data_IF_763818472872
#
_entry.id   IF_763818472872
#
_cell.length_a   1.000
_cell.length_b   1.000
_cell.length_c   1.000
_cell.angle_alpha   90.00
_cell.angle_beta   90.00
_cell.angle_gamma   90.00
#
_symmetry.space_group_name_H-M   'P 1'
#
loop_
_entity.id
_entity.type
_entity.pdbx_description
1 polymer ?
#
# COMPACT_ATOMS: atom_id res chain seq x y z
N UNK A 1 -2.69 11.25 -3.37
CA UNK A 1 -2.09 12.47 -2.35
C UNK A 1 -2.50 11.18 -1.24
N UNK A 2 -1.57 10.96 -0.44
CA UNK A 2 -1.62 10.03 0.86
C UNK A 2 -1.82 10.80 2.58
N UNK A 3 -3.04 11.09 2.27
CA UNK A 3 -3.29 12.12 3.62
C UNK A 3 -3.07 11.36 4.99
N UNK A 4 -2.87 11.17 6.21
CA UNK A 4 -2.86 10.77 7.63
C UNK A 4 -3.06 11.79 8.77
N UNK A 5 -3.69 11.56 9.52
CA UNK A 5 -4.09 12.17 10.90
C UNK A 5 -4.15 10.90 12.23
N UNK A 6 -3.24 11.33 13.11
CA UNK A 6 -3.17 10.76 14.21
C UNK A 6 -3.22 11.49 15.64
N UNK A 7 -3.97 10.60 16.89
CA UNK A 7 -4.07 11.62 18.18
C UNK A 7 -4.07 10.68 19.27
N UNK A 8 -3.39 10.98 20.45
CA UNK A 8 -3.55 10.16 21.70
C UNK A 8 -3.64 10.62 22.55
N UNK A 9 -4.43 10.20 23.87
CA UNK A 9 -4.93 11.02 24.81
C UNK A 9 -4.18 10.07 25.77
N UNK A 10 -3.14 11.32 26.60
CA UNK A 10 -2.77 9.86 28.26
C UNK A 10 -3.76 10.67 29.31
N UNK A 11 -4.86 9.72 29.53
CA UNK A 11 -5.74 9.45 30.33
C UNK A 11 -5.03 9.56 32.08
N UNK A 12 -3.97 9.07 32.54
CA UNK A 12 -2.96 8.42 33.14
C UNK A 12 -2.75 9.91 33.85
N UNK A 13 -2.41 11.33 33.22
CA UNK A 13 -2.15 12.43 33.71
C UNK A 13 -2.86 13.46 33.89
N UNK A 14 -4.43 13.72 33.89
CA UNK A 14 -4.87 14.02 34.41
C UNK A 14 -5.91 13.88 35.34
N UNK A 15 -6.40 15.12 36.02
CA UNK A 15 -6.40 15.04 37.72
C UNK A 15 -7.40 14.47 37.96
N UNK A 16 -8.26 13.70 37.56
CA UNK A 16 -9.17 12.56 38.49
C UNK A 16 -8.78 11.18 37.82
N UNK A 17 -8.03 10.76 37.29
CA UNK A 17 -6.84 9.72 38.03
C UNK A 17 -6.46 9.58 38.58
N UNK A 18 -5.77 10.56 39.27
CA UNK A 18 -4.56 10.81 40.69
C UNK A 18 -4.76 9.87 41.81
N UNK A 19 -6.27 9.84 41.97
CA UNK A 19 -6.98 8.76 43.06
C UNK A 19 -6.90 7.24 42.97
N UNK A 20 -6.41 6.74 41.76
CA UNK A 20 -6.22 5.29 41.01
C UNK A 20 -4.77 4.84 40.97
N UNK A 21 -4.52 4.29 42.34
CA UNK A 21 -2.64 3.89 42.48
C UNK A 21 -2.58 2.16 41.51
N UNK A 22 -4.13 1.71 41.17
CA UNK A 22 -3.71 0.45 41.06
C UNK A 22 -2.92 0.53 39.23
N UNK A 23 -3.31 1.97 38.58
CA UNK A 23 -3.00 2.41 36.90
C UNK A 23 -1.87 3.18 36.85
N UNK A 24 -0.82 2.93 36.60
CA UNK A 24 0.87 3.18 36.13
C UNK A 24 0.62 4.18 35.09
N UNK A 25 0.18 3.44 33.84
CA UNK A 25 -0.24 4.20 32.70
C UNK A 25 -1.26 3.81 32.48
N UNK A 26 -2.43 5.38 31.72
CA UNK A 26 -3.36 5.12 30.68
C UNK A 26 -3.13 5.58 29.42
N UNK A 27 -3.72 5.17 28.30
CA UNK A 27 -3.53 5.92 27.33
C UNK A 27 -4.35 5.56 25.62
N UNK A 28 -4.74 6.20 25.41
CA UNK A 28 -5.79 6.31 24.18
C UNK A 28 -4.89 6.32 22.58
N UNK A 29 -4.96 5.69 21.70
CA UNK A 29 -4.51 6.27 20.36
C UNK A 29 -5.38 6.18 19.80
N UNK A 30 -5.72 6.82 18.33
CA UNK A 30 -6.13 6.62 17.62
C UNK A 30 -5.73 7.74 16.10
N UNK A 31 -5.35 6.69 14.63
CA UNK A 31 -5.54 7.13 13.82
C UNK A 31 -6.03 6.32 12.43
N UNK A 32 -5.87 7.57 11.63
CA UNK A 32 -6.41 7.25 10.38
C UNK A 32 -5.09 7.38 8.92
N UNK A 33 -4.82 6.95 8.00
CA UNK A 33 -4.17 7.19 7.43
C UNK A 33 -4.03 6.40 5.54
N UNK A 34 -3.98 6.90 4.15
CA UNK A 34 -4.03 6.59 3.27
C UNK A 34 -2.29 5.98 2.50
N UNK A 35 -2.27 4.86 2.40
CA UNK A 35 -0.83 4.27 1.84
C UNK A 35 -0.77 3.99 0.36
N UNK A 36 0.36 4.42 -0.07
CA UNK A 36 0.52 3.62 -1.58
C UNK A 36 1.19 2.58 -1.76
N UNK A 37 0.60 1.85 -2.92
CA UNK A 37 1.65 0.46 -3.19
C UNK A 37 1.93 0.84 -4.65
N UNK A 38 3.14 0.37 -5.32
CA UNK A 38 3.41 0.65 -6.50
C UNK A 38 4.46 -1.01 -7.10
N UNK A 39 4.26 -1.88 -6.06
CA UNK A 39 5.10 -3.03 -6.37
C UNK A 39 3.89 -3.74 -7.61
N UNK A 40 4.05 -3.87 -8.70
CA UNK A 40 2.95 -4.62 -9.56
C UNK A 40 4.26 -5.50 -10.67
N UNK A 41 5.54 -5.75 -10.41
CA UNK A 41 6.03 -6.36 -11.05
C UNK A 41 5.85 -6.12 -12.83
N UNK A 42 5.81 -5.30 -13.32
CA UNK A 42 6.00 -4.53 -14.83
C UNK A 42 6.50 -3.42 -14.86
N UNK A 43 7.23 -3.52 -15.96
CA UNK A 43 8.58 -1.93 -15.71
C UNK A 43 7.62 -1.27 -16.80
N UNK A 44 7.70 -0.07 -16.94
CA UNK A 44 6.82 0.54 -17.90
C UNK A 44 5.29 0.31 -18.08
N UNK A 45 4.69 -0.13 -17.25
CA UNK A 45 3.35 -0.56 -17.52
C UNK A 45 2.33 0.50 -18.46
N UNK A 46 2.79 1.96 -18.27
CA UNK A 46 2.16 3.13 -18.70
C UNK A 46 2.58 3.39 -20.13
N UNK A 47 3.45 2.67 -20.63
CA UNK A 47 4.02 3.30 -21.71
C UNK A 47 3.75 2.11 -23.39
N UNK A 48 3.36 2.40 -24.20
CA UNK A 48 2.71 1.54 -25.17
C UNK A 48 4.22 1.44 -26.32
N UNK A 49 5.24 0.11 -25.48
CA UNK A 49 6.13 -0.63 -26.07
C UNK A 49 5.92 -1.41 -26.67
N UNK A 50 7.09 -1.98 -27.94
CA UNK A 50 7.01 -3.19 -28.93
C UNK A 50 7.97 -3.87 -27.70
N UNK A 51 7.71 -5.36 -27.57
CA UNK A 51 8.52 -6.10 -26.86
C UNK A 51 9.44 -7.66 -28.25
N UNK A 52 9.94 -8.04 -27.99
CA UNK A 52 10.35 -9.18 -28.79
C UNK A 52 9.21 -10.59 -28.22
N UNK A 53 8.76 -11.11 -29.86
CA UNK A 53 7.61 -11.72 -28.98
C UNK A 53 7.98 -13.11 -28.37
N UNK A 54 7.02 -13.94 -28.10
CA UNK A 54 6.93 -15.24 -27.44
C UNK A 54 6.76 -16.00 -28.42
N UNK A 55 7.06 -17.38 -28.22
CA UNK A 55 6.66 -18.43 -28.91
C UNK A 55 5.39 -19.08 -29.60
N UNK A 56 4.52 -18.17 -28.44
CA UNK A 56 3.26 -18.23 -28.67
C UNK A 56 2.77 -16.97 -29.60
N UNK A 57 3.47 -15.90 -30.34
CA UNK A 57 3.14 -15.28 -31.18
C UNK A 57 4.22 -14.97 -32.38
N UNK A 58 4.82 -15.72 -32.41
CA UNK A 58 5.82 -16.24 -33.82
C UNK A 58 4.93 -16.09 -35.31
N UNK A 59 5.98 -15.28 -36.50
CA UNK A 59 4.60 -15.40 -37.14
C UNK A 59 5.58 -16.41 -38.20
N UNK A 60 4.93 -17.50 -39.12
CA UNK A 60 5.71 -18.25 -39.75
C UNK A 60 5.81 -17.79 -41.42
N UNK A 61 6.61 -18.26 -41.93
CA UNK A 61 7.15 -18.33 -43.12
C UNK A 61 7.90 -19.36 -43.66
N UNK A 62 6.76 -20.09 -44.66
CA UNK A 62 7.00 -21.66 -44.65
C UNK A 62 6.99 -22.34 -43.58
N UNK A 63 7.97 -23.38 -43.96
CA UNK A 63 8.33 -24.34 -42.16
C UNK A 63 8.41 -23.14 -41.08
N UNK A 64 9.05 -22.86 -41.37
CA UNK A 64 9.93 -22.23 -39.92
C UNK A 64 9.15 -21.02 -39.31
N UNK A 65 9.17 -20.94 -38.02
CA UNK A 65 8.83 -19.23 -37.05
C UNK A 65 10.16 -18.78 -36.76
N UNK A 66 9.60 -17.17 -36.88
CA UNK A 66 10.47 -16.21 -36.49
C UNK A 66 9.56 -15.33 -35.46
N UNK A 67 10.70 -15.37 -34.66
CA UNK A 67 10.58 -13.87 -33.88
C UNK A 67 10.04 -12.96 -34.25
N UNK A 68 9.36 -12.06 -33.86
CA UNK A 68 8.75 -10.46 -34.31
C UNK A 68 8.54 -9.79 -33.14
N UNK A 69 8.22 -8.48 -33.31
CA UNK A 69 8.12 -7.44 -32.38
C UNK A 69 6.74 -7.17 -32.68
N UNK A 70 6.15 -7.52 -30.66
CA UNK A 70 4.91 -7.66 -30.31
C UNK A 70 4.78 -6.43 -29.36
N UNK A 71 3.28 -5.91 -29.77
CA UNK A 71 3.05 -4.79 -28.60
C UNK A 71 3.04 -5.83 -26.88
N UNK A 72 3.60 -4.74 -25.85
CA UNK A 72 3.42 -5.00 -24.54
C UNK A 72 1.97 -4.49 -24.80
N UNK A 73 1.47 -5.32 -23.15
CA UNK A 73 0.79 -4.76 -22.39
C UNK A 73 0.89 -3.39 -21.32
N UNK A 74 0.22 -2.73 -21.57
CA UNK A 74 0.17 -1.37 -21.35
C UNK A 74 -1.03 -0.86 -20.79
N UNK A 75 -1.57 0.18 -19.67
CA UNK A 75 -2.32 0.41 -19.58
C UNK A 75 -2.18 1.80 -18.95
N UNK A 76 -3.10 2.96 -19.54
CA UNK A 76 -2.63 4.60 -19.54
C UNK A 76 -3.57 4.80 -18.34
N UNK A 77 -3.92 4.24 -17.84
CA UNK A 77 -4.94 4.76 -16.94
C UNK A 77 -4.56 4.20 -15.41
N UNK A 78 -2.71 3.63 -15.61
CA UNK A 78 -2.56 2.72 -14.02
C UNK A 78 -2.03 4.07 -13.11
N UNK A 79 -2.42 3.67 -11.98
CA UNK A 79 -2.50 4.74 -10.59
C UNK A 79 -2.29 3.69 -9.43
N UNK A 80 -1.24 4.17 -8.62
CA UNK A 80 -0.92 3.72 -7.27
C UNK A 80 -2.64 2.80 -6.59
N UNK A 81 -1.93 2.11 -6.30
CA UNK A 81 -2.84 1.35 -5.20
C UNK A 81 -2.90 1.98 -4.10
N UNK A 82 -4.49 2.77 -3.56
CA UNK A 82 -4.12 2.96 -2.23
C UNK A 82 -5.10 2.39 -1.13
N UNK A 83 -4.54 2.39 0.08
CA UNK A 83 -5.17 1.33 1.00
C UNK A 83 -5.54 2.30 2.25
N UNK A 84 -6.43 2.75 2.91
CA UNK A 84 -6.86 3.11 3.38
C UNK A 84 -6.83 2.18 4.88
N UNK A 85 -6.21 2.85 6.19
CA UNK A 85 -5.96 1.95 7.37
C UNK A 85 -6.44 2.90 8.84
N UNK A 86 -7.36 2.31 9.53
CA UNK A 86 -7.82 2.88 10.63
C UNK A 86 -7.60 1.82 11.89
N UNK A 87 -6.55 2.92 12.68
CA UNK A 87 -6.18 1.88 13.50
C UNK A 87 -6.71 2.85 15.30
N UNK A 88 -7.02 2.22 16.28
CA UNK A 88 -7.13 2.21 17.34
C UNK A 88 -6.66 1.42 18.74
N UNK A 89 -5.79 2.21 19.46
CA UNK A 89 -5.02 1.26 20.41
C UNK A 89 -5.31 1.63 21.97
N UNK A 90 -5.00 0.77 22.94
CA UNK A 90 -4.70 1.06 24.43
C UNK A 90 -4.02 0.45 24.84
N UNK A 91 -3.24 1.85 25.23
CA UNK A 91 -1.99 1.45 25.87
C UNK A 91 -2.15 1.71 27.27
N UNK A 92 -2.07 0.60 28.45
CA UNK A 92 -2.45 0.10 29.76
C UNK A 92 -0.83 0.08 30.77
N UNK A 93 -1.03 0.37 32.04
CA UNK A 93 0.10 0.03 32.85
C UNK A 93 -0.06 -0.35 34.27
N UNK A 94 -0.10 -1.47 35.00
CA UNK A 94 -0.36 -1.62 36.17
C UNK A 94 0.31 -1.96 37.32
N UNK A 95 0.59 -1.38 38.56
CA UNK A 95 1.66 -1.72 39.90
C UNK A 95 2.50 -1.63 39.48
#
# INVERSE_FOLDING_TARGET
MFPAVAGAWTISEEGFMSGIPAISNLKLRAGWGVTGQQDIGNTYPYLPLYISSTPTAQYQFGNSFYNTLRPSAYDVNIKWEETSTLNFGVDFGFF
#
